data_IF_397799501753
#
_entry.id   IF_397799501753
#
_cell.length_a   1.000
_cell.length_b   1.000
_cell.length_c   1.000
_cell.angle_alpha   90.00
_cell.angle_beta   90.00
_cell.angle_gamma   90.00
#
_symmetry.space_group_name_H-M   'P 1'
#
loop_
_entity.id
_entity.type
_entity.pdbx_description
1 polymer ?
#
# COMPACT_ATOMS: atom_id res chain seq x y z
N UNK A 1 -14.04 11.53 35.36
CA UNK A 1 -12.10 11.88 34.80
C UNK A 1 -13.16 11.25 33.55
N UNK A 2 -12.81 12.14 32.61
CA UNK A 2 -12.61 12.30 30.90
C UNK A 2 -11.41 11.77 30.70
N UNK A 3 -11.18 10.26 29.80
CA UNK A 3 -9.60 10.38 28.73
C UNK A 3 -10.40 11.00 27.74
N UNK A 4 -9.59 11.83 27.07
CA UNK A 4 -10.00 12.65 25.78
C UNK A 4 -8.61 12.10 25.28
N UNK A 5 -8.33 10.23 24.66
CA UNK A 5 -7.68 10.16 24.03
C UNK A 5 -8.08 9.45 22.17
N UNK A 6 -9.16 10.20 22.03
CA UNK A 6 -8.47 10.23 20.31
C UNK A 6 -7.31 11.10 20.00
N UNK A 7 -6.57 10.18 19.77
CA UNK A 7 -5.37 10.85 18.89
C UNK A 7 -5.77 10.27 17.27
N UNK A 8 -6.65 11.50 17.00
CA UNK A 8 -6.37 11.39 15.18
C UNK A 8 -5.38 11.30 14.41
N UNK A 9 -4.81 10.33 14.02
CA UNK A 9 -3.71 10.36 12.96
C UNK A 9 -4.32 10.77 11.93
N UNK A 10 -4.40 12.17 11.78
CA UNK A 10 -3.75 12.97 10.37
C UNK A 10 -2.65 13.50 10.91
N UNK A 11 -1.66 12.11 11.01
CA UNK A 11 -0.25 13.47 11.11
C UNK A 11 -0.30 12.72 9.42
N UNK A 12 -0.31 14.28 8.83
CA UNK A 12 0.42 14.69 7.70
C UNK A 12 1.68 13.69 8.15
N UNK A 13 1.84 12.88 8.10
CA UNK A 13 3.60 12.29 7.57
C UNK A 13 3.61 12.18 6.23
N UNK A 14 4.02 13.32 5.72
CA UNK A 14 4.33 13.58 4.26
C UNK A 14 4.59 12.35 4.20
N UNK A 15 3.83 11.14 3.33
CA UNK A 15 3.75 9.76 2.55
C UNK A 15 4.86 9.81 2.10
N UNK A 16 6.36 8.89 2.22
CA UNK A 16 7.43 8.66 1.41
C UNK A 16 7.10 8.20 0.27
N UNK A 17 5.86 7.63 -0.14
CA UNK A 17 5.07 7.37 -1.24
C UNK A 17 3.93 6.97 -1.29
N UNK A 18 3.53 6.53 -2.46
CA UNK A 18 1.75 6.01 -2.80
C UNK A 18 2.10 4.88 -3.42
N UNK A 19 1.76 3.72 -2.37
CA UNK A 19 1.68 2.09 -2.86
C UNK A 19 0.46 1.89 -4.18
N UNK A 20 0.93 0.87 -4.61
CA UNK A 20 -0.47 0.35 -6.14
C UNK A 20 -0.11 -0.51 -6.59
N UNK A 21 -1.05 -1.79 -6.72
CA UNK A 21 -1.35 -2.71 -7.49
C UNK A 21 -1.49 -2.85 -8.62
N UNK A 22 -0.59 -3.21 -9.47
CA UNK A 22 -1.25 -3.57 -10.95
C UNK A 22 -1.19 -5.01 -11.51
N UNK A 23 -2.37 -5.08 -11.84
CA UNK A 23 -2.41 -5.94 -12.55
C UNK A 23 -2.33 -6.58 -13.97
N UNK A 24 -0.95 -6.89 -14.68
CA UNK A 24 -0.21 -7.17 -15.87
C UNK A 24 -0.79 -7.99 -16.87
N UNK A 25 -1.84 -9.17 -15.89
CA UNK A 25 -2.85 -10.19 -16.77
C UNK A 25 -3.36 -11.15 -16.31
N UNK A 26 -3.79 -12.07 -16.48
CA UNK A 26 -4.39 -13.57 -15.55
C UNK A 26 -3.06 -14.27 -14.79
N UNK A 27 -2.73 -14.17 -13.12
CA UNK A 27 -1.90 -14.38 -12.41
C UNK A 27 -0.78 -14.08 -12.31
N UNK A 28 -0.43 -13.13 -13.03
CA UNK A 28 0.74 -11.18 -12.74
C UNK A 28 0.24 -9.93 -12.09
N UNK A 29 0.11 -10.29 -10.79
CA UNK A 29 -0.05 -9.17 -9.76
C UNK A 29 1.50 -8.39 -9.50
N UNK A 30 1.47 -6.88 -9.44
CA UNK A 30 2.58 -6.76 -8.52
C UNK A 30 2.54 -5.61 -8.01
N UNK A 31 3.15 -5.18 -7.18
CA UNK A 31 3.12 -3.88 -6.16
C UNK A 31 4.19 -2.99 -6.88
N UNK A 32 3.89 -1.78 -6.74
CA UNK A 32 5.08 -0.78 -7.17
C UNK A 32 4.89 0.64 -5.60
N UNK A 33 5.55 1.27 -5.15
CA UNK A 33 5.30 2.48 -4.71
C UNK A 33 6.51 3.53 -5.37
N UNK A 34 5.83 4.71 -5.43
CA UNK A 34 6.52 6.01 -5.80
C UNK A 34 7.61 6.10 -5.44
N UNK A 35 8.08 5.50 -3.83
CA UNK A 35 9.32 5.70 -3.49
C UNK A 35 10.27 4.62 -3.96
N UNK A 36 10.13 4.37 -5.18
CA UNK A 36 11.21 3.32 -6.13
C UNK A 36 11.10 2.06 -5.79
N UNK A 37 10.83 1.63 -4.80
CA UNK A 37 9.71 0.09 -4.57
C UNK A 37 8.98 -0.60 -5.22
N UNK A 38 9.47 -2.04 -6.03
CA UNK A 38 8.95 -2.67 -6.38
C UNK A 38 8.55 -4.23 -5.92
N UNK A 39 7.39 -4.49 -5.94
CA UNK A 39 7.44 -5.62 -5.50
C UNK A 39 7.69 -7.47 -5.60
N UNK A 40 7.71 -8.59 -5.15
CA UNK A 40 7.48 -9.32 -6.22
C UNK A 40 6.49 -9.53 -7.22
N UNK A 41 6.15 -10.51 -8.29
CA UNK A 41 5.16 -10.83 -9.32
C UNK A 41 4.25 -11.58 -8.86
N UNK A 42 3.28 -11.81 -8.24
CA UNK A 42 2.73 -12.78 -7.35
C UNK A 42 1.25 -12.99 -8.70
N UNK A 43 0.75 -14.64 -8.59
CA UNK A 43 -0.60 -14.98 -9.36
C UNK A 43 -1.80 -14.09 -8.57
N UNK A 44 -1.69 -14.32 -7.43
CA UNK A 44 -2.76 -13.34 -6.54
C UNK A 44 -2.31 -12.28 -6.06
N UNK A 45 -3.78 -11.65 -6.48
CA UNK A 45 -3.96 -10.41 -6.29
C UNK A 45 -3.47 -9.72 -4.70
N UNK A 46 -4.47 -10.53 -4.11
CA UNK A 46 -4.27 -10.69 -2.74
C UNK A 46 -2.84 -10.54 -1.82
N UNK A 47 -2.35 -11.74 -2.05
CA UNK A 47 -0.67 -11.57 -2.00
C UNK A 47 0.48 -10.31 -2.78
N UNK A 48 -0.52 -9.59 -3.53
CA UNK A 48 0.43 -7.95 -4.48
C UNK A 48 -0.49 -7.21 -3.05
N UNK A 49 -1.35 -7.38 -2.93
CA UNK A 49 -1.88 -6.42 -2.02
C UNK A 49 -0.87 -7.14 -0.61
N UNK A 50 -0.93 -7.74 -0.13
CA UNK A 50 0.16 -7.97 1.46
C UNK A 50 1.48 -7.43 1.02
N UNK A 51 2.27 -7.54 0.20
CA UNK A 51 3.30 -7.10 -0.24
C UNK A 51 3.31 -5.37 0.05
N UNK A 52 2.08 -4.99 -0.54
CA UNK A 52 1.70 -3.38 -0.57
C UNK A 52 2.13 -2.84 0.65
N UNK A 53 0.76 -3.54 1.38
CA UNK A 53 0.60 -2.87 3.09
C UNK A 53 1.84 -3.60 3.78
N UNK A 54 2.58 -4.41 3.21
CA UNK A 54 3.78 -4.65 4.35
C UNK A 54 5.12 -3.71 4.33
N UNK A 55 5.13 -3.23 3.19
CA UNK A 55 5.71 -2.26 2.60
C UNK A 55 5.79 -0.94 3.38
N UNK A 56 3.76 0.05 2.74
CA UNK A 56 3.59 1.27 3.82
C UNK A 56 3.77 0.81 5.11
N UNK A 57 3.88 -0.29 6.06
CA UNK A 57 3.81 -0.30 7.62
C UNK A 57 5.27 -0.13 7.82
N UNK A 58 6.04 -1.02 7.42
CA UNK A 58 7.96 -0.70 7.00
C UNK A 58 8.15 -0.05 6.75
N UNK A 59 7.78 1.12 5.74
CA UNK A 59 8.45 2.46 4.71
C UNK A 59 7.77 4.09 5.47
N UNK A 60 6.68 4.00 5.98
CA UNK A 60 5.54 4.76 6.36
C UNK A 60 5.24 5.64 4.80
N UNK A 61 5.11 4.50 4.08
CA UNK A 61 3.84 4.91 3.01
C UNK A 61 2.54 4.52 2.96
N UNK A 62 1.81 5.35 2.10
CA UNK A 62 0.45 5.15 1.95
C UNK A 62 0.25 4.51 1.27
N UNK A 63 -1.01 3.46 0.84
CA UNK A 63 -2.11 3.34 -0.11
C UNK A 63 -2.75 3.96 -1.10
N UNK A 64 -2.67 3.41 -2.79
CA UNK A 64 -3.66 4.22 -3.04
C UNK A 64 -5.12 3.57 -3.15
N UNK A 65 -5.88 4.85 -3.52
CA UNK A 65 -7.35 4.25 -3.40
C UNK A 65 -7.89 4.30 -4.71
N UNK A 66 -8.28 3.41 -5.79
CA UNK A 66 -8.14 2.31 -5.21
C UNK A 66 -6.64 1.56 -4.88
N UNK A 67 -6.74 0.27 -4.04
CA UNK A 67 -5.24 -0.29 -3.86
C UNK A 67 -4.59 -0.67 -5.69
N UNK A 68 -5.75 -1.94 -6.29
CA UNK A 68 -5.48 -2.62 -7.57
C UNK A 68 -6.37 -1.76 -8.25
N UNK A 69 -5.28 -1.93 -9.68
CA UNK A 69 -5.32 -1.28 -10.51
C UNK A 69 -5.23 -2.78 -11.66
N UNK A 70 -6.79 -2.81 -12.30
CA UNK A 70 -6.69 -3.79 -13.52
C UNK A 70 -8.07 -4.53 -13.28
N UNK A 71 -8.87 -4.81 -14.47
CA UNK A 71 -9.64 -5.82 -14.07
C UNK A 71 -9.04 -7.46 -14.80
#
# INVERSE_FOLDING_TARGET
MSISLLHDPTVDVHAHGLTTVCRRGIGHSTACCSCGWTGTRRRLKAVAAQDAWTHCLQRGCDVSVPLVFGG
#
